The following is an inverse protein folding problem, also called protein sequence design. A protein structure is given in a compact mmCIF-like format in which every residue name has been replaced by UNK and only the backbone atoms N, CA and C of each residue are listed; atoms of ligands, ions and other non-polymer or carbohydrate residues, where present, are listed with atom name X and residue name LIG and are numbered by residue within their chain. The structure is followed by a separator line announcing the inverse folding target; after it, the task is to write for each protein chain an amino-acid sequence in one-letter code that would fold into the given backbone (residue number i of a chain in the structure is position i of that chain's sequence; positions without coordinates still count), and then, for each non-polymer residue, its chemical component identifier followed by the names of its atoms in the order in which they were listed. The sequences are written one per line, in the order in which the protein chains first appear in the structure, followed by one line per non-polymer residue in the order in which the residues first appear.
data_IF_171741381319
#
_entry.id   IF_171741381319
#
_cell.length_a   1.000
_cell.length_b   1.000
_cell.length_c   1.000
_cell.angle_alpha   90.00
_cell.angle_beta   90.00
_cell.angle_gamma   90.00
#
_symmetry.space_group_name_H-M   'P 1'
#
loop_
_entity.id
_entity.type
_entity.pdbx_description
1 polymer ?
#
# COMPACT_ATOMS: atom_id res chain seq x y z
N UNK A 1 11.11 -11.01 -14.34
CA UNK A 1 11.12 -11.73 -15.51
C UNK A 1 11.95 -11.39 -16.83
N UNK A 2 11.63 -10.03 -17.23
CA UNK A 2 12.17 -9.61 -18.55
C UNK A 2 13.61 -9.39 -18.60
N UNK A 3 14.44 -8.78 -17.03
CA UNK A 3 15.74 -8.26 -17.10
C UNK A 3 16.48 -9.73 -16.65
N UNK A 4 16.15 -10.92 -16.35
CA UNK A 4 16.81 -12.75 -16.58
C UNK A 4 16.72 -12.86 -17.57
N UNK A 5 15.46 -12.50 -18.52
CA UNK A 5 15.52 -12.93 -20.31
C UNK A 5 16.53 -12.10 -21.10
N UNK A 6 17.02 -11.70 -21.08
CA UNK A 6 17.81 -10.42 -21.25
C UNK A 6 19.13 -10.38 -21.18
N UNK A 7 19.67 -11.44 -20.28
CA UNK A 7 20.89 -11.65 -19.54
C UNK A 7 21.51 -13.24 -18.92
N UNK A 8 21.63 -14.16 -19.65
CA UNK A 8 22.13 -15.92 -19.50
C UNK A 8 23.08 -15.15 -18.31
N UNK A 9 23.41 -15.66 -17.51
CA UNK A 9 25.16 -15.76 -16.81
C UNK A 9 25.74 -15.14 -15.74
N UNK A 10 26.68 -14.50 -15.55
CA UNK A 10 27.37 -13.87 -14.53
C UNK A 10 26.77 -12.63 -13.81
N UNK A 11 26.46 -11.92 -15.35
CA UNK A 11 25.51 -10.42 -14.90
C UNK A 11 24.10 -10.18 -14.56
N UNK A 12 23.56 -11.57 -14.64
CA UNK A 12 22.25 -11.55 -14.23
C UNK A 12 21.90 -11.23 -12.97
N UNK A 13 23.03 -11.25 -12.21
CA UNK A 13 22.67 -10.54 -10.20
C UNK A 13 22.96 -9.02 -10.89
N UNK A 14 23.58 -8.31 -11.65
CA UNK A 14 24.13 -7.11 -12.02
C UNK A 14 22.64 -6.14 -12.29
N UNK A 15 21.66 -7.28 -13.14
CA UNK A 15 20.88 -6.62 -13.69
C UNK A 15 19.53 -6.94 -12.93
N UNK A 16 19.95 -7.73 -12.04
CA UNK A 16 18.76 -7.46 -11.04
C UNK A 16 18.75 -6.89 -9.92
N UNK A 17 20.26 -6.33 -9.87
CA UNK A 17 21.05 -5.52 -8.54
C UNK A 17 20.10 -4.26 -8.82
N UNK A 18 19.77 -3.32 -10.27
CA UNK A 18 19.89 -2.00 -10.95
C UNK A 18 17.92 -2.07 -10.43
N UNK A 19 17.19 -3.03 -10.91
CA UNK A 19 15.61 -2.44 -10.48
C UNK A 19 15.22 -2.98 -8.82
N UNK A 20 16.10 -3.54 -8.50
CA UNK A 20 15.84 -4.10 -6.90
C UNK A 20 16.45 -2.48 -6.25
N UNK A 21 17.52 -1.89 -6.32
CA UNK A 21 17.71 -0.58 -6.38
C UNK A 21 17.04 0.14 -6.40
N UNK A 22 16.30 0.34 -7.43
CA UNK A 22 15.72 1.67 -8.10
C UNK A 22 14.33 1.34 -7.51
N UNK A 23 13.75 0.11 -7.16
CA UNK A 23 12.34 -0.21 -6.60
C UNK A 23 12.86 -0.25 -4.79
N UNK A 24 13.88 -0.03 -4.31
CA UNK A 24 14.24 -0.06 -3.03
C UNK A 24 14.23 1.97 -2.88
N UNK A 25 15.12 2.69 -3.43
CA UNK A 25 15.16 3.94 -3.71
C UNK A 25 13.90 4.53 -3.59
N UNK A 26 13.53 4.15 -4.71
CA UNK A 26 12.05 5.34 -5.39
C UNK A 26 10.55 4.96 -3.81
N UNK A 27 10.86 3.30 -3.23
CA UNK A 27 10.19 3.09 -2.15
C UNK A 27 10.36 3.99 -0.87
N UNK A 28 11.33 4.02 -0.34
CA UNK A 28 12.24 4.87 1.03
C UNK A 28 11.70 6.41 0.56
N UNK A 29 12.33 7.06 -0.73
CA UNK A 29 11.60 8.29 -0.83
C UNK A 29 10.17 8.75 -0.36
N UNK A 30 9.48 7.62 -0.97
CA UNK A 30 7.99 7.57 -0.81
C UNK A 30 7.18 7.38 0.78
N UNK A 31 7.70 6.17 1.18
CA UNK A 31 6.94 6.06 1.94
C UNK A 31 7.50 6.80 3.17
N UNK A 32 8.87 7.20 3.59
CA UNK A 32 9.44 8.36 4.41
C UNK A 32 8.62 9.34 5.00
N UNK A 33 8.27 10.39 3.41
CA UNK A 33 7.42 11.83 3.97
C UNK A 33 5.75 11.33 4.02
N UNK A 34 5.53 10.08 3.49
CA UNK A 34 4.06 9.98 3.88
C UNK A 34 3.44 9.57 5.14
N UNK A 35 4.83 8.89 5.70
CA UNK A 35 4.55 9.02 7.05
C UNK A 35 4.60 9.92 7.60
N UNK A 36 5.62 10.76 7.84
CA UNK A 36 5.55 12.49 8.35
C UNK A 36 4.16 13.20 8.03
N UNK A 37 3.90 13.01 6.69
CA UNK A 37 2.58 13.92 6.42
C UNK A 37 1.30 13.21 6.80
N UNK A 38 0.67 12.12 7.36
CA UNK A 38 0.27 11.59 7.91
C UNK A 38 0.17 11.43 9.24
N UNK A 39 1.00 11.78 9.95
CA UNK A 39 1.26 12.35 11.53
C UNK A 39 1.23 14.20 11.33
N UNK A 40 1.50 14.77 10.75
CA UNK A 40 2.07 16.08 10.59
C UNK A 40 0.55 16.96 11.12
N UNK A 41 -0.58 16.52 10.97
CA UNK A 41 -1.92 17.24 11.51
C UNK A 41 -2.18 16.86 13.06
N UNK A 42 -1.60 15.66 13.99
CA UNK A 42 -2.02 15.16 15.04
C UNK A 42 -1.22 15.57 16.14
N UNK A 43 -1.53 16.29 17.12
CA UNK A 43 -1.52 17.25 18.19
C UNK A 43 -0.44 16.16 18.96
N UNK A 44 1.16 16.75 19.11
CA UNK A 44 1.81 16.12 19.82
C UNK A 44 1.57 15.13 21.23
N UNK A 45 0.55 15.60 21.57
CA UNK A 45 0.33 14.97 22.92
C UNK A 45 -0.12 13.50 22.47
N UNK A 46 -0.87 12.96 21.37
CA UNK A 46 -1.72 12.16 20.66
C UNK A 46 -0.47 11.58 19.65
N UNK A 47 0.73 11.67 19.32
CA UNK A 47 1.26 11.69 17.85
C UNK A 47 1.82 10.13 18.14
N UNK A 48 1.78 9.65 19.69
CA UNK A 48 2.64 7.88 19.73
C UNK A 48 1.15 7.30 19.77
N UNK A 49 -0.17 7.52 20.18
CA UNK A 49 -0.87 7.02 20.21
C UNK A 49 -0.97 6.53 18.13
N UNK A 50 -0.76 8.15 17.49
CA UNK A 50 -1.60 8.09 16.05
C UNK A 50 -0.76 6.81 15.43
N UNK A 51 0.79 6.90 15.43
CA UNK A 51 2.11 6.35 15.61
C UNK A 51 2.00 4.60 15.23
N UNK A 52 1.62 4.55 16.59
CA UNK A 52 1.10 3.40 17.03
C UNK A 52 -0.10 2.64 16.51
N UNK A 53 -0.97 3.15 16.36
CA UNK A 53 -1.93 2.84 15.46
C UNK A 53 -1.69 2.41 13.66
N UNK A 54 -0.99 3.48 13.57
CA UNK A 54 -0.53 3.63 11.90
C UNK A 54 0.25 1.86 11.74
N UNK A 55 1.67 2.25 12.72
CA UNK A 55 2.11 0.59 12.84
C UNK A 55 1.54 -0.99 12.75
N UNK A 56 0.20 -0.76 13.57
CA UNK A 56 -0.29 -1.78 13.97
C UNK A 56 -1.08 -2.08 13.11
N UNK A 57 -1.57 -0.73 12.53
CA UNK A 57 -2.22 -1.91 11.25
C UNK A 57 -1.63 -1.99 9.67
N UNK A 58 -0.18 -0.99 9.79
CA UNK A 58 0.74 -1.79 8.66
C UNK A 58 1.36 -3.43 9.12
N UNK A 59 1.33 -3.78 10.38
CA UNK A 59 1.66 -5.18 10.78
C UNK A 59 0.28 -5.63 9.86
N UNK A 60 -0.84 -5.65 10.48
CA UNK A 60 -2.02 -6.37 10.11
C UNK A 60 -2.36 -6.83 8.67
N UNK A 61 -1.77 -5.56 8.21
CA UNK A 61 -1.97 -5.79 6.82
C UNK A 61 -1.17 -6.62 5.56
N UNK A 62 0.17 -6.60 6.28
CA UNK A 62 1.51 -7.28 5.99
C UNK A 62 0.72 -9.25 6.08
N UNK A 63 0.25 -8.95 7.26
CA UNK A 63 0.23 -9.96 8.02
C UNK A 63 -1.12 -10.83 7.08
N UNK A 64 -2.09 -10.02 6.65
CA UNK A 64 -3.43 -10.58 5.69
C UNK A 64 -3.02 -10.82 4.64
N UNK A 65 -1.54 -10.02 3.80
CA UNK A 65 -1.45 -10.24 2.62
C UNK A 65 -0.71 -11.12 2.55
N UNK A 66 0.36 -11.16 3.50
CA UNK A 66 1.33 -12.86 3.17
C UNK A 66 0.48 -13.59 3.19
N UNK A 67 -0.69 -13.84 3.95
CA UNK A 67 -1.56 -15.39 4.57
C UNK A 67 -2.07 -15.43 2.92
N UNK A 68 -2.51 -14.08 2.95
CA UNK A 68 -3.60 -14.64 1.25
C UNK A 68 -3.04 -15.15 0.21
N UNK A 69 -1.72 -14.63 0.19
CA UNK A 69 -0.84 -15.04 -1.36
C UNK A 69 -0.17 -16.37 -0.95
N UNK A 70 0.11 -16.84 0.64
CA UNK A 70 0.84 -18.32 0.65
C UNK A 70 -0.36 -19.09 -0.06
N UNK A 71 -1.69 -18.79 1.11
CA UNK A 71 -2.60 -19.88 0.75
C UNK A 71 -2.93 -20.13 -0.38
N UNK A 72 -3.08 -19.25 -1.46
CA UNK A 72 -3.45 -19.49 -2.57
C UNK A 72 -2.24 -20.02 -4.05
N UNK A 73 -1.18 -19.86 -3.15
CA UNK A 73 0.32 -20.43 -3.92
C UNK A 73 0.31 -21.96 -3.36
N UNK A 74 -0.01 -22.33 -2.12
CA UNK A 74 0.00 -23.49 -0.97
C UNK A 74 -1.12 -24.54 -1.87
N UNK A 75 -2.39 -23.73 -1.97
CA UNK A 75 -3.29 -24.40 -2.84
C UNK A 75 -3.04 -25.06 -4.14
N UNK A 76 -2.01 -24.40 -4.65
CA UNK A 76 -2.20 -24.63 -6.37
C UNK A 76 -0.83 -25.29 -6.61
N UNK A 77 0.13 -25.25 -5.43
CA UNK A 77 1.27 -26.17 -5.72
C UNK A 77 1.49 -27.55 -5.82
N UNK A 78 1.07 -28.17 -6.90
CA UNK A 78 1.44 -29.86 -7.57
C UNK A 78 2.59 -29.83 -7.90
N UNK A 79 2.92 -31.67 -8.23
CA UNK A 79 4.16 -31.89 -9.03
C UNK A 79 4.25 -30.99 -10.22
N UNK A 80 3.75 -30.48 -11.14
CA UNK A 80 4.01 -30.36 -12.34
C UNK A 80 3.47 -28.84 -12.30
N UNK A 81 2.87 -28.16 -11.38
CA UNK A 81 2.12 -27.29 -11.05
C UNK A 81 2.80 -25.41 -10.62
N UNK A 82 4.44 -25.72 -10.46
CA UNK A 82 4.44 -24.25 -9.81
C UNK A 82 4.49 -23.12 -11.26
N UNK A 83 4.52 -23.16 -12.06
CA UNK A 83 4.46 -22.24 -12.66
C UNK A 83 3.32 -21.44 -12.77
N UNK A 84 1.72 -22.63 -12.84
CA UNK A 84 0.15 -22.26 -12.52
C UNK A 84 0.41 -21.78 -11.01
N UNK A 85 0.86 -21.91 -10.07
CA UNK A 85 0.50 -21.61 -8.55
C UNK A 85 1.48 -20.03 -8.64
N UNK A 86 3.11 -20.07 -9.25
CA UNK A 86 2.96 -18.47 -8.77
C UNK A 86 2.33 -17.54 -9.71
N UNK A 87 1.99 -17.78 -11.37
CA UNK A 87 1.33 -16.98 -11.72
C UNK A 87 0.04 -17.02 -11.20
N UNK A 88 -0.93 -17.77 -10.51
CA UNK A 88 -2.11 -17.66 -9.63
C UNK A 88 -1.62 -15.93 -8.65
N UNK A 89 -0.48 -16.57 -7.97
CA UNK A 89 0.14 -16.06 -6.54
C UNK A 89 0.19 -14.78 -6.94
N UNK A 90 0.70 -14.11 -8.30
CA UNK A 90 0.41 -12.77 -8.96
C UNK A 90 -0.80 -12.22 -9.11
N UNK A 91 -1.59 -12.92 -9.79
CA UNK A 91 -3.07 -12.25 -9.65
C UNK A 91 -3.75 -12.19 -8.30
N UNK A 92 -3.45 -12.67 -7.54
CA UNK A 92 -4.03 -12.48 -6.52
C UNK A 92 -3.17 -11.67 -5.82
N UNK A 93 -1.77 -10.84 -5.87
CA UNK A 93 -1.12 -9.86 -5.68
C UNK A 93 -1.88 -8.70 -6.13
N UNK A 94 -2.00 -8.75 -7.37
CA UNK A 94 -2.42 -7.70 -8.73
C UNK A 94 -3.71 -7.52 -7.77
N UNK A 95 -4.62 -8.46 -7.65
CA UNK A 95 -6.04 -7.98 -6.98
C UNK A 95 -5.75 -7.26 -5.99
N UNK A 96 -5.22 -8.08 -4.95
CA UNK A 96 -5.24 -7.22 -3.85
C UNK A 96 -4.73 -5.93 -3.63
N UNK A 97 -3.60 -5.48 -4.62
CA UNK A 97 -2.82 -3.92 -4.29
C UNK A 97 -4.52 -2.93 -5.35
N UNK A 98 -5.21 -3.66 -6.58
CA UNK A 98 -6.28 -3.10 -7.27
C UNK A 98 -7.13 -2.36 -6.38
N UNK A 99 -7.23 -3.90 -4.90
CA UNK A 99 -8.32 -3.49 -4.32
C UNK A 99 -7.32 -1.99 -3.16
N UNK A 100 -6.58 -2.17 -2.98
CA UNK A 100 -6.37 -1.64 -2.08
C UNK A 100 -6.17 0.20 -2.88
N UNK A 101 -6.19 -0.16 -4.29
CA UNK A 101 -6.50 1.12 -4.74
C UNK A 101 -7.53 1.58 -5.01
N UNK A 102 -8.23 0.81 -5.22
CA UNK A 102 -10.15 1.40 -5.53
C UNK A 102 -10.30 1.56 -3.64
N UNK A 103 -10.07 1.53 -2.86
CA UNK A 103 -10.61 1.90 -1.74
C UNK A 103 -9.70 3.25 -1.34
N UNK A 104 -8.10 3.13 -2.08
CA UNK A 104 -7.23 4.64 -1.66
C UNK A 104 -8.34 5.70 -2.01
N UNK A 105 -8.71 5.21 -3.65
CA UNK A 105 -9.34 6.39 -4.25
C UNK A 105 -10.57 6.41 -3.99
N UNK A 106 -11.30 5.66 -3.54
CA UNK A 106 -12.71 6.40 -2.83
C UNK A 106 -12.78 6.66 -1.79
N UNK A 107 -11.69 6.40 -0.50
CA UNK A 107 -11.51 7.50 0.60
C UNK A 107 -11.01 8.75 0.15
N UNK A 108 -10.15 9.33 -0.83
CA UNK A 108 -9.74 10.71 -1.09
C UNK A 108 -10.87 11.30 -2.05
N UNK A 109 -11.93 10.30 -2.49
CA UNK A 109 -13.37 11.08 -3.28
C UNK A 109 -14.34 11.19 -1.91
N UNK A 110 -14.42 10.31 -1.18
CA UNK A 110 -15.33 10.68 0.30
C UNK A 110 -14.51 12.51 0.82
N UNK A 111 -13.48 11.70 1.26
CA UNK A 111 -12.80 13.39 1.78
C UNK A 111 -13.01 14.13 1.13
N UNK A 112 -13.37 15.13 -0.10
CA UNK A 112 -13.23 15.62 -0.93
C UNK A 112 -14.27 16.49 -0.49
N UNK A 113 -15.81 15.23 -0.08
CA UNK A 113 -17.06 15.14 -0.69
C UNK A 113 -17.71 16.08 1.14
N UNK A 114 -17.15 15.68 1.78
CA UNK A 114 -17.01 15.95 3.09
C UNK A 114 -16.97 17.21 3.44
N UNK A 115 -15.57 17.89 2.58
CA UNK A 115 -15.36 18.75 3.38
C UNK A 115 -16.02 20.30 3.07
N UNK A 116 -16.68 20.22 1.44
CA UNK A 116 -17.74 21.21 0.54
C UNK A 116 -18.57 20.83 1.89
N UNK A 117 -19.30 19.93 2.81
CA UNK A 117 -20.59 20.54 3.25
C UNK A 117 -20.08 20.95 4.92
N UNK A 118 -18.64 20.79 5.44
CA UNK A 118 -18.20 22.29 6.31
C UNK A 118 -18.21 23.39 6.09
N UNK A 119 -17.92 23.44 4.80
CA UNK A 119 -18.04 25.14 4.18
C UNK A 119 -19.11 25.68 4.46
N UNK A 120 -20.10 25.16 4.34
CA UNK A 120 -21.17 25.82 3.81
C UNK A 120 -22.19 25.46 5.28
N UNK A 121 -22.12 25.04 6.36
CA UNK A 121 -22.69 24.80 7.94
C UNK A 121 -21.57 25.82 8.43
N UNK A 122 -20.46 26.50 8.54
CA UNK A 122 -20.02 27.67 9.02
C UNK A 122 -20.16 28.86 8.23
N UNK A 123 -20.88 29.09 7.10
CA UNK A 123 -21.00 30.34 6.41
C UNK A 123 -22.56 30.62 6.37
N UNK A 124 -23.54 29.69 7.13
CA UNK A 124 -24.83 29.66 7.71
C UNK A 124 -24.80 31.03 8.98
N UNK A 125 -25.05 32.11 8.45
CA UNK A 125 -25.51 33.45 9.34
C UNK A 125 -26.81 33.08 10.66
N UNK A 126 -27.28 32.00 10.57
CA UNK A 126 -28.16 31.98 11.28
C UNK A 126 -27.59 31.04 12.93
N UNK A 127 -26.50 30.35 12.69
CA UNK A 127 -25.88 30.15 13.92
C UNK A 127 -25.13 31.82 14.93
N UNK A 128 -25.94 32.06 15.08
CA UNK A 128 -25.84 33.01 16.81
C UNK A 128 -26.00 32.16 17.41
N UNK A 129 -24.49 32.04 18.75
CA UNK A 129 -25.13 31.71 19.99
C UNK A 129 -25.69 32.39 20.99
N UNK A 130 -26.64 32.11 21.32
CA UNK A 130 -26.97 32.46 22.62
C UNK A 130 -26.11 32.43 23.65
#
# INVERSE_FOLDING_TARGET
ALAVHLVPGRGAGWAMAAPLLFAGLGSGLVIAPNQTLTLAEVPVRQAGSAGGTLQTGQRVGSAIGIAAVGAVFFAQVGPDGWADAYDHGLIVSVAFVLAALIVAVADVGAGRRGRGRNERQDTDPTRSPA
#
